data_IF_299865754758
#
_entry.id   IF_299865754758
#
_cell.length_a   1.000
_cell.length_b   1.000
_cell.length_c   1.000
_cell.angle_alpha   90.00
_cell.angle_beta   90.00
_cell.angle_gamma   90.00
#
_symmetry.space_group_name_H-M   'P 1'
#
loop_
_entity.id
_entity.type
_entity.pdbx_description
1 polymer ?
#
# COMPACT_ATOMS: atom_id res chain seq x y z
N UNK A 1 -18.19 -12.87 -9.45
CA UNK A 1 -18.23 -11.83 -8.18
C UNK A 1 -16.94 -11.55 -7.29
N UNK A 2 -16.22 -10.48 -6.94
CA UNK A 2 -15.33 -10.90 -5.58
C UNK A 2 -15.18 -10.80 -4.55
N UNK A 3 -15.74 -11.66 -3.71
CA UNK A 3 -16.90 -11.79 -2.34
C UNK A 3 -15.47 -10.69 -1.30
N UNK A 4 -15.87 -9.81 -0.88
CA UNK A 4 -15.08 -9.28 -0.08
C UNK A 4 -14.93 -10.18 1.24
N UNK A 5 -13.97 -10.16 1.42
CA UNK A 5 -13.29 -10.91 3.06
C UNK A 5 -13.12 -9.56 4.12
N UNK A 6 -13.37 -10.61 5.18
CA UNK A 6 -13.36 -9.66 6.04
C UNK A 6 -12.49 -10.50 7.52
N UNK A 7 -11.95 -9.40 8.41
CA UNK A 7 -11.53 -10.60 9.44
C UNK A 7 -12.70 -10.10 10.49
N UNK A 8 -11.95 -10.89 12.03
CA UNK A 8 -12.88 -11.15 13.08
C UNK A 8 -13.73 -9.88 13.58
N UNK A 9 -13.03 -8.72 13.33
CA UNK A 9 -13.46 -7.01 13.69
C UNK A 9 -14.50 -6.73 12.46
N UNK A 10 -14.63 -7.06 11.04
CA UNK A 10 -15.42 -6.82 10.22
C UNK A 10 -14.94 -6.03 9.30
N UNK A 11 -13.06 -5.30 9.32
CA UNK A 11 -12.41 -5.11 8.48
C UNK A 11 -12.30 -5.78 7.19
N UNK A 12 -12.24 -4.77 6.02
CA UNK A 12 -12.03 -5.47 4.95
C UNK A 12 -10.79 -5.66 4.81
N UNK A 13 -10.41 -7.26 4.26
CA UNK A 13 -9.02 -7.56 3.87
C UNK A 13 -9.07 -7.69 2.70
N UNK A 14 -8.25 -8.26 2.08
CA UNK A 14 -7.26 -8.33 0.79
C UNK A 14 -8.38 -7.68 -0.38
N UNK A 15 -7.50 -8.17 -1.61
CA UNK A 15 -7.90 -6.82 -2.54
C UNK A 15 -9.38 -7.36 -2.84
N UNK A 16 -9.97 -6.42 -3.45
CA UNK A 16 -11.38 -6.11 -3.62
C UNK A 16 -11.53 -6.78 -4.77
N UNK A 17 -10.95 -6.33 -5.83
CA UNK A 17 -10.41 -7.01 -7.36
C UNK A 17 -9.11 -6.96 -7.69
N UNK A 18 -8.96 -8.04 -8.44
CA UNK A 18 -7.38 -8.95 -8.63
C UNK A 18 -6.88 -7.65 -9.74
N UNK A 19 -6.56 -6.62 -9.54
CA UNK A 19 -5.73 -5.87 -10.47
C UNK A 19 -5.10 -6.40 -11.10
N UNK A 20 -4.07 -7.15 -10.50
CA UNK A 20 -2.83 -7.59 -11.29
C UNK A 20 -2.89 -8.81 -12.25
N UNK A 21 -4.34 -9.51 -11.93
CA UNK A 21 -4.13 -10.88 -13.05
C UNK A 21 -5.07 -10.11 -13.91
N UNK A 22 -5.88 -8.62 -14.32
CA UNK A 22 -6.69 -8.12 -15.03
C UNK A 22 -6.52 -8.81 -16.59
N UNK A 23 -7.50 -8.85 -17.44
CA UNK A 23 -7.32 -9.06 -18.88
C UNK A 23 -7.37 -7.99 -19.64
N UNK A 24 -8.11 -7.27 -18.61
CA UNK A 24 -8.40 -5.75 -19.16
C UNK A 24 -7.54 -4.77 -20.01
N UNK A 25 -7.10 -4.53 -21.18
CA UNK A 25 -6.05 -3.66 -21.65
C UNK A 25 -5.87 -2.66 -20.96
N UNK A 26 -6.93 -1.73 -20.88
CA UNK A 26 -7.38 -0.34 -19.81
C UNK A 26 -6.43 -0.53 -18.62
N UNK A 27 -7.23 -1.82 -17.72
CA UNK A 27 -6.71 -2.19 -16.30
C UNK A 27 -5.48 -2.33 -16.46
N UNK A 28 -4.44 -3.15 -17.52
CA UNK A 28 -3.00 -3.35 -17.58
C UNK A 28 -2.16 -2.29 -17.48
N UNK A 29 -2.71 -1.24 -18.68
CA UNK A 29 -2.07 -0.13 -19.05
C UNK A 29 -1.78 1.11 -17.51
N UNK A 30 -3.06 0.99 -16.58
CA UNK A 30 -3.07 2.27 -15.53
C UNK A 30 -2.03 1.23 -14.57
N UNK A 31 -2.18 -0.51 -14.42
CA UNK A 31 -0.82 -1.04 -13.69
C UNK A 31 0.29 -0.99 -14.05
N UNK A 32 0.98 -0.98 -15.37
CA UNK A 32 1.84 -0.42 -15.53
C UNK A 32 2.49 0.88 -15.67
N UNK A 33 1.86 1.85 -15.44
CA UNK A 33 1.99 3.09 -15.39
C UNK A 33 2.14 3.05 -13.57
N UNK A 34 1.42 2.78 -12.87
CA UNK A 34 1.66 2.43 -11.01
C UNK A 34 2.52 1.79 -10.65
N UNK A 35 3.06 0.44 -11.40
CA UNK A 35 3.88 -0.13 -10.57
C UNK A 35 5.47 0.49 -11.39
N UNK A 36 5.71 1.28 -12.71
CA UNK A 36 6.66 1.73 -13.61
C UNK A 36 6.67 3.04 -11.90
N UNK A 37 6.01 3.44 -11.85
CA UNK A 37 6.18 5.16 -10.51
C UNK A 37 6.61 4.36 -9.74
N UNK A 38 6.35 2.99 -8.70
CA UNK A 38 6.63 2.81 -7.48
C UNK A 38 7.78 2.11 -7.62
N UNK A 39 8.04 1.51 -8.62
CA UNK A 39 9.33 1.06 -9.01
C UNK A 39 11.01 2.73 -9.14
N UNK A 40 10.33 3.33 -9.83
CA UNK A 40 11.18 4.60 -9.57
C UNK A 40 11.31 5.31 -8.15
N UNK A 41 10.16 5.04 -7.49
CA UNK A 41 10.16 5.65 -6.05
C UNK A 41 10.61 4.84 -5.39
N UNK A 42 10.80 4.00 -5.31
CA UNK A 42 11.55 2.63 -4.83
C UNK A 42 13.38 2.58 -5.51
N UNK A 43 13.64 2.70 -6.17
CA UNK A 43 14.53 2.98 -6.65
C UNK A 43 16.11 4.24 -6.42
N UNK A 44 14.62 5.21 -5.87
CA UNK A 44 15.10 6.62 -5.68
C UNK A 44 15.94 6.21 -4.18
N UNK A 45 15.04 5.42 -3.40
CA UNK A 45 15.15 5.47 -1.64
C UNK A 45 16.04 4.30 -1.67
N UNK A 46 16.51 3.18 -2.65
CA UNK A 46 17.49 2.46 -2.88
C UNK A 46 17.54 1.65 -1.25
N UNK A 47 16.77 1.19 -0.62
CA UNK A 47 16.66 0.81 0.92
C UNK A 47 17.44 -1.24 0.28
N UNK A 48 18.13 -1.15 1.77
CA UNK A 48 18.38 -1.87 2.18
C UNK A 48 17.79 -3.72 3.05
N UNK A 49 16.74 -2.73 3.60
CA UNK A 49 15.61 -3.43 4.44
C UNK A 49 14.59 -2.80 4.18
N UNK A 50 13.60 -3.16 3.72
CA UNK A 50 12.06 -3.05 3.46
C UNK A 50 10.91 -3.24 4.59
N UNK A 51 9.80 -2.96 4.82
CA UNK A 51 8.65 -3.49 5.69
C UNK A 51 7.52 -2.72 5.09
N UNK A 52 6.49 -3.60 4.27
CA UNK A 52 4.87 -3.65 3.64
C UNK A 52 4.46 -3.47 4.56
N UNK A 53 3.63 -2.36 5.18
CA UNK A 53 2.71 -2.50 6.02
C UNK A 53 1.15 -3.04 4.73
N UNK A 54 0.53 -3.92 4.96
CA UNK A 54 -0.66 -4.09 4.27
C UNK A 54 -0.37 -4.74 3.22
N UNK A 55 0.52 -5.84 3.49
CA UNK A 55 1.43 -6.84 1.82
C UNK A 55 0.15 -7.11 1.29
N UNK A 56 -1.09 -7.16 1.39
CA UNK A 56 -2.11 -8.28 1.21
C UNK A 56 -1.42 -9.77 0.69
N UNK A 57 -1.36 -10.06 -0.25
CA UNK A 57 -0.88 -11.97 -0.89
C UNK A 57 0.11 -11.78 -1.11
N UNK A 58 1.45 -10.45 -1.09
CA UNK A 58 2.60 -10.46 -0.72
C UNK A 58 3.38 -10.46 -2.25
N UNK A 59 2.55 -9.88 -3.27
CA UNK A 59 2.47 -10.12 -4.61
C UNK A 59 3.79 -8.82 -5.04
N UNK A 60 3.69 -7.77 -4.36
CA UNK A 60 4.78 -6.82 -4.40
C UNK A 60 5.70 -7.12 -3.41
N UNK A 61 5.71 -7.57 -2.53
CA UNK A 61 6.83 -8.12 -1.57
C UNK A 61 7.78 -9.05 -2.22
N UNK A 62 7.04 -10.25 -2.49
CA UNK A 62 7.81 -10.85 -3.90
C UNK A 62 8.60 -10.58 -4.67
N UNK A 63 7.93 -9.02 -5.71
CA UNK A 63 8.82 -8.80 -6.37
C UNK A 63 9.71 -8.37 -6.02
N UNK A 64 9.93 -7.32 -5.23
CA UNK A 64 10.86 -6.58 -4.43
C UNK A 64 12.10 -7.17 -4.17
N UNK A 65 11.37 -8.25 -3.44
CA UNK A 65 12.82 -9.73 -3.30
C UNK A 65 13.82 -10.06 -4.11
N UNK A 66 12.22 -10.01 -5.53
CA UNK A 66 13.59 -10.70 -6.71
C UNK A 66 14.21 -9.72 -7.46
N UNK A 67 14.04 -8.58 -7.21
CA UNK A 67 14.43 -7.14 -7.75
C UNK A 67 15.69 -6.87 -6.86
N UNK A 68 15.56 -6.89 -5.85
CA UNK A 68 16.45 -6.75 -4.51
C UNK A 68 17.26 -8.16 -3.47
N UNK A 69 17.57 -8.81 -4.21
CA UNK A 69 17.98 -10.50 -3.27
C UNK A 69 18.69 -10.24 -2.02
N UNK A 70 19.56 -8.77 -1.86
CA UNK A 70 20.51 -8.84 -1.00
C UNK A 70 19.63 -7.86 0.43
N UNK A 71 18.11 -7.43 0.01
CA UNK A 71 17.50 -6.38 0.60
C UNK A 71 17.05 -7.43 2.01
N UNK A 72 16.81 -6.46 2.96
CA UNK A 72 15.94 -7.67 4.14
C UNK A 72 14.52 -7.12 3.75
N UNK A 73 13.13 -8.16 3.68
CA UNK A 73 11.76 -7.54 3.36
C UNK A 73 11.08 -8.33 4.63
N UNK A 74 9.94 -7.63 5.22
CA UNK A 74 9.54 -7.94 5.69
C UNK A 74 7.80 -7.80 5.50
N UNK A 75 6.82 -8.31 5.63
CA UNK A 75 5.49 -7.79 4.72
C UNK A 75 4.65 -8.46 6.35
N UNK A 76 3.96 -7.38 6.46
CA UNK A 76 2.75 -7.30 7.59
C UNK A 76 1.25 -7.48 6.74
N UNK A 77 0.62 -8.25 7.03
CA UNK A 77 -1.31 -7.79 7.08
C UNK A 77 -2.02 -8.13 8.13
N UNK A 78 -3.38 -8.23 8.02
CA UNK A 78 -4.14 -8.68 8.81
C UNK A 78 -4.32 -10.33 8.87
N UNK A 79 -4.70 -11.14 10.09
CA UNK A 79 -5.03 -12.51 9.70
C UNK A 79 -6.39 -12.52 8.84
N UNK A 80 -5.83 -13.31 7.45
CA UNK A 80 -6.88 -13.79 6.59
C UNK A 80 -6.59 -14.81 5.75
N UNK A 81 -7.50 -16.09 5.58
CA UNK A 81 -6.95 -17.06 5.05
C UNK A 81 -6.36 -17.37 3.57
N UNK A 82 -6.90 -16.35 2.83
CA UNK A 82 -6.60 -15.59 1.64
C UNK A 82 -5.21 -15.32 1.69
N UNK A 83 -4.66 -14.33 2.38
CA UNK A 83 -3.66 -13.57 2.73
C UNK A 83 -2.39 -14.89 2.82
N UNK A 84 -2.74 -15.21 4.11
CA UNK A 84 -1.57 -16.17 4.57
C UNK A 84 -1.36 -17.40 3.09
N UNK A 85 -2.44 -17.66 2.06
CA UNK A 85 -2.61 -18.50 1.32
C UNK A 85 -1.48 -18.14 -0.20
N UNK A 86 -1.58 -16.38 0.07
CA UNK A 86 -0.81 -15.90 -0.87
C UNK A 86 0.92 -15.90 -0.67
N UNK A 87 0.91 -15.80 1.03
CA UNK A 87 2.05 -16.00 1.70
C UNK A 87 2.68 -17.07 0.52
N UNK A 88 1.99 -18.06 0.87
CA UNK A 88 2.80 -19.35 1.09
C UNK A 88 3.10 -19.61 -0.58
N UNK A 89 2.53 -19.20 -1.44
CA UNK A 89 2.58 -18.66 -2.73
C UNK A 89 4.02 -17.81 -3.38
N UNK A 90 4.07 -16.70 -2.13
CA UNK A 90 5.07 -15.90 -2.82
C UNK A 90 6.52 -15.61 -1.91
N UNK A 91 6.84 -16.75 -1.47
CA UNK A 91 8.16 -17.32 -0.64
C UNK A 91 9.48 -16.34 -1.43
N UNK A 92 10.47 -16.20 -0.46
CA UNK A 92 11.82 -15.95 -1.17
C UNK A 92 12.96 -15.75 0.20
N UNK A 93 13.96 -16.20 0.05
CA UNK A 93 15.28 -16.62 1.26
C UNK A 93 15.02 -15.01 1.95
N UNK A 94 14.80 -14.24 1.40
CA UNK A 94 15.15 -12.66 1.94
C UNK A 94 13.71 -12.08 2.39
N UNK A 95 12.58 -12.94 2.37
CA UNK A 95 11.27 -12.25 2.69
C UNK A 95 10.70 -12.92 3.87
N UNK A 96 10.01 -12.17 5.30
CA UNK A 96 9.49 -12.81 6.59
C UNK A 96 8.53 -12.00 6.07
N UNK A 97 7.22 -12.97 6.46
CA UNK A 97 5.55 -12.54 6.69
C UNK A 97 5.16 -12.84 8.02
N UNK A 98 4.55 -11.63 8.93
CA UNK A 98 3.95 -11.65 9.77
C UNK A 98 2.44 -11.40 10.27
N UNK A 99 1.52 -11.28 10.83
CA UNK A 99 0.42 -11.15 11.01
C UNK A 99 0.55 -10.30 12.31
N UNK A 100 0.53 -8.48 11.84
CA UNK A 100 -0.12 -7.31 12.64
C UNK A 100 -1.17 -6.59 11.61
N UNK A 101 -1.51 -5.52 12.81
CA UNK A 101 -2.38 -4.86 12.39
C UNK A 101 -0.79 -3.45 12.69
N UNK A 102 -1.44 -2.11 11.59
CA UNK A 102 -0.73 -0.57 11.06
C UNK A 102 -0.47 -0.42 12.02
N UNK A 103 -1.69 0.24 13.27
CA UNK A 103 -1.48 0.79 14.13
C UNK A 103 -0.41 0.31 15.17
N UNK A 104 0.12 -0.76 15.77
CA UNK A 104 1.34 -1.31 16.83
C UNK A 104 2.11 -2.01 16.00
N UNK A 105 3.22 -1.51 15.30
CA UNK A 105 4.24 -1.87 14.55
C UNK A 105 5.39 -2.36 15.63
N UNK A 106 5.76 -3.96 15.63
CA UNK A 106 6.08 -4.70 16.51
C UNK A 106 7.66 -4.50 16.05
N UNK A 107 8.48 -3.51 15.71
CA UNK A 107 9.62 -3.11 15.72
C UNK A 107 10.04 -1.91 16.08
N UNK A 108 11.88 -2.19 16.53
CA UNK A 108 11.91 -1.18 16.84
C UNK A 108 12.07 0.35 15.94
N UNK A 109 12.23 1.34 16.67
CA UNK A 109 12.73 2.91 15.57
C UNK A 109 14.15 2.87 15.09
N UNK A 110 13.82 3.29 13.55
CA UNK A 110 14.86 3.28 12.89
C UNK A 110 15.46 1.38 12.01
N UNK A 111 14.21 0.54 12.47
CA UNK A 111 14.99 -0.45 12.26
C UNK A 111 14.64 -1.16 10.15
N UNK A 112 13.89 -0.32 9.72
CA UNK A 112 13.44 -0.32 8.29
C UNK A 112 14.61 0.91 7.65
N UNK A 113 15.42 0.59 6.54
CA UNK A 113 15.40 1.85 5.58
C UNK A 113 14.41 2.40 4.90
N UNK A 114 13.50 1.94 4.55
CA UNK A 114 12.08 1.94 3.88
C UNK A 114 10.92 1.33 4.62
N UNK A 115 9.45 1.94 4.73
CA UNK A 115 7.97 1.51 5.08
C UNK A 115 7.67 2.21 4.39
N UNK A 116 6.93 1.01 3.65
CA UNK A 116 5.50 1.24 2.37
C UNK A 116 4.33 0.93 3.00
N UNK A 117 3.19 1.57 2.70
CA UNK A 117 2.12 0.94 2.54
C UNK A 117 1.15 1.52 1.32
N UNK A 118 0.66 0.46 0.60
CA UNK A 118 0.69 0.12 -0.99
C UNK A 118 -1.11 0.39 -0.81
N UNK A 119 -2.12 1.41 -1.33
CA UNK A 119 -3.57 1.42 -0.78
C UNK A 119 -3.92 0.25 0.32
N UNK A 120 -3.41 1.11 1.76
CA UNK A 120 -4.09 0.70 2.76
C UNK A 120 -4.27 1.88 3.59
N UNK A 121 -4.08 3.07 3.44
CA UNK A 121 -4.02 3.94 4.65
C UNK A 121 -5.54 4.46 4.35
N UNK A 122 -6.38 4.15 2.95
CA UNK A 122 -7.44 4.18 2.77
C UNK A 122 -8.75 3.60 3.75
N UNK A 123 -7.75 2.23 4.34
CA UNK A 123 -9.32 1.40 4.91
C UNK A 123 -8.27 1.41 6.63
N UNK A 124 -7.40 1.91 6.74
CA UNK A 124 -7.55 2.53 8.35
C UNK A 124 -8.13 2.95 9.19
N UNK A 125 -8.29 2.83 10.34
CA UNK A 125 -8.97 3.89 11.18
C UNK A 125 -8.80 4.99 11.34
N UNK A 126 -7.06 4.83 11.95
CA UNK A 126 -6.82 6.31 12.27
C UNK A 126 -5.03 6.25 11.00
N UNK A 127 -5.20 7.05 10.28
CA UNK A 127 -3.99 7.11 8.91
C UNK A 127 -2.99 7.74 9.51
N UNK A 128 -3.38 8.91 10.55
CA UNK A 128 -1.89 9.72 11.22
C UNK A 128 -1.18 8.89 11.64
N UNK A 129 -2.12 8.19 13.24
CA UNK A 129 -1.23 6.68 13.91
C UNK A 129 -0.01 6.18 12.74
N UNK A 130 -0.81 5.43 11.94
CA UNK A 130 -0.21 4.76 11.30
C UNK A 130 0.70 5.18 10.43
N UNK A 131 0.85 6.25 9.35
CA UNK A 131 1.91 6.95 9.31
C UNK A 131 3.29 7.08 10.03
N UNK A 132 2.68 7.84 11.92
CA UNK A 132 3.91 8.02 12.90
C UNK A 132 4.48 7.11 12.83
N UNK A 133 3.77 5.43 13.18
CA UNK A 133 4.51 4.00 13.38
C UNK A 133 5.31 4.19 12.42
N UNK A 134 4.81 4.04 11.13
CA UNK A 134 5.63 3.98 10.15
C UNK A 134 6.76 5.10 9.95
N UNK A 135 6.75 5.57 10.15
CA UNK A 135 7.83 7.30 10.41
C UNK A 135 8.68 6.63 11.27
N UNK A 136 8.38 6.23 12.37
CA UNK A 136 9.02 5.76 13.80
C UNK A 136 9.88 4.24 13.65
N UNK A 137 9.64 3.34 12.81
CA UNK A 137 10.13 2.18 12.51
C UNK A 137 11.35 2.60 11.43
N UNK A 138 10.85 3.53 10.51
CA UNK A 138 11.70 3.81 8.98
C UNK A 138 12.60 4.82 9.49
N UNK A 139 12.54 5.65 11.10
CA UNK A 139 13.70 6.39 11.11
C UNK A 139 14.82 6.74 10.71
N UNK A 140 15.47 8.01 9.68
CA UNK A 140 16.73 8.16 9.16
C UNK A 140 16.24 7.28 7.92
N UNK A 141 15.24 6.60 7.26
CA UNK A 141 14.54 6.04 5.90
C UNK A 141 14.06 7.17 5.36
N UNK A 142 13.23 6.28 5.00
CA UNK A 142 11.61 6.54 3.62
C UNK A 142 10.64 5.74 3.93
N UNK A 143 9.62 7.36 3.83
CA UNK A 143 8.02 6.35 3.09
C UNK A 143 7.82 5.69 2.61
N UNK A 144 7.35 5.41 1.82
CA UNK A 144 6.91 5.18 0.16
C UNK A 144 5.14 4.80 0.26
N UNK A 145 4.17 5.31 0.09
CA UNK A 145 3.12 5.21 0.14
C UNK A 145 1.94 5.74 -0.99
N UNK A 146 0.97 5.26 -1.29
CA UNK A 146 -0.05 5.28 -2.02
C UNK A 146 -1.46 5.27 -1.64
N UNK A 147 -2.27 6.28 -2.35
CA UNK A 147 -3.60 6.12 -2.26
C UNK A 147 -4.75 6.73 -3.57
N UNK A 148 -5.59 5.72 -3.48
CA UNK A 148 -6.97 6.43 -4.76
C UNK A 148 -6.86 7.34 -4.33
N UNK A 149 -6.79 8.65 -5.58
CA UNK A 149 -7.33 9.60 -5.66
C UNK A 149 -8.29 10.39 -5.44
N UNK A 150 -8.71 11.11 -4.76
CA UNK A 150 -10.33 11.76 -4.35
C UNK A 150 -10.26 13.29 -5.63
N UNK A 151 -11.31 13.82 -6.22
CA UNK A 151 -12.49 13.28 -5.96
C UNK A 151 -12.28 11.79 -7.66
N UNK A 152 -11.08 11.61 -8.28
CA UNK A 152 -11.34 10.97 -9.64
C UNK A 152 -11.60 9.97 -9.47
N UNK A 153 -11.40 9.03 -8.51
CA UNK A 153 -11.29 7.49 -8.06
C UNK A 153 -13.07 7.13 -8.09
N UNK A 154 -13.66 7.71 -7.26
CA UNK A 154 -15.12 7.83 -7.42
C UNK A 154 -15.60 8.30 -8.47
N UNK A 155 -15.38 9.38 -9.60
CA UNK A 155 -15.84 9.83 -10.63
C UNK A 155 -15.35 8.48 -11.54
N UNK A 156 -14.45 8.23 -11.39
CA UNK A 156 -14.21 6.67 -12.07
C UNK A 156 -14.76 5.40 -11.69
N UNK A 157 -15.55 5.53 -10.79
CA UNK A 157 -15.96 4.18 -10.27
C UNK A 157 -17.69 4.06 -10.60
N UNK A 158 -18.48 5.20 -10.66
CA UNK A 158 -19.73 6.00 -11.05
C UNK A 158 -19.43 6.00 -12.52
N UNK A 159 -19.03 6.31 -13.26
CA UNK A 159 -18.28 5.85 -15.21
C UNK A 159 -18.84 4.98 -15.17
N UNK A 160 -18.28 3.96 -14.91
CA UNK A 160 -18.26 2.45 -14.89
C UNK A 160 -19.66 1.55 -14.42
N UNK A 161 -20.46 2.24 -13.56
CA UNK A 161 -21.91 1.86 -13.00
C UNK A 161 -21.29 1.34 -11.73
N UNK A 162 -20.30 0.91 -11.11
CA UNK A 162 -19.82 0.54 -9.89
C UNK A 162 -20.20 1.86 -8.73
N UNK A 163 -20.62 0.85 -7.60
CA UNK A 163 -21.10 1.62 -6.29
C UNK A 163 -21.50 2.92 -6.20
N UNK A 164 -22.69 3.07 -7.49
CA UNK A 164 -23.56 4.24 -7.75
C UNK A 164 -24.24 4.43 -6.41
N UNK A 165 -24.82 3.82 -5.79
CA UNK A 165 -25.50 3.59 -4.44
C UNK A 165 -24.81 4.56 -3.31
N UNK A 166 -23.15 3.74 -3.44
CA UNK A 166 -22.26 5.00 -2.22
C UNK A 166 -21.34 5.76 -3.11
N UNK A 167 -21.74 6.74 -4.20
CA UNK A 167 -21.31 7.97 -4.98
C UNK A 167 -20.02 7.69 -5.03
N UNK A 168 -20.15 6.07 -5.93
CA UNK A 168 -18.32 6.02 -6.12
C UNK A 168 -17.53 5.32 -5.40
N UNK A 169 -18.04 5.25 -4.00
CA UNK A 169 -17.21 4.99 -2.70
C UNK A 169 -16.61 3.34 -2.82
N UNK A 170 -15.46 2.88 -2.92
CA UNK A 170 -15.23 1.53 -2.73
C UNK A 170 -15.54 0.77 -1.40
N UNK A 171 -15.86 -0.27 -1.44
CA UNK A 171 -16.15 -0.62 0.16
C UNK A 171 -15.12 -1.04 0.70
N UNK A 172 -15.32 0.01 2.29
CA UNK A 172 -13.73 -0.09 2.68
C UNK A 172 -13.14 0.59 2.39
N UNK A 173 -13.39 1.87 1.87
CA UNK A 173 -12.89 2.78 1.79
C UNK A 173 -13.27 3.87 2.78
N UNK A 174 -12.73 4.71 3.96
CA UNK A 174 -12.99 5.04 4.97
C UNK A 174 -12.62 6.43 4.91
N UNK A 175 -11.31 6.57 4.67
CA UNK A 175 -10.55 7.68 4.24
C UNK A 175 -10.49 8.22 2.91
N UNK A 176 -10.33 9.06 2.44
CA UNK A 176 -10.25 9.94 1.10
C UNK A 176 -9.75 10.95 1.23
N UNK A 177 -8.65 11.05 -0.01
CA UNK A 177 -7.48 11.92 0.09
C UNK A 177 -7.47 12.80 -1.50
N UNK A 178 -7.32 14.02 -1.30
CA UNK A 178 -7.07 14.96 -2.70
C UNK A 178 -5.38 14.81 -2.66
N UNK A 179 -4.54 14.79 -3.52
CA UNK A 179 -3.39 14.92 -3.85
C UNK A 179 -2.47 15.89 -2.68
N UNK A 180 -3.28 16.90 -2.65
CA UNK A 180 -2.70 18.01 -2.22
C UNK A 180 -2.95 17.77 -0.40
N UNK A 181 -4.17 17.16 0.34
CA UNK A 181 -4.02 16.71 1.55
C UNK A 181 -3.43 15.78 2.22
N UNK A 182 -2.89 14.57 1.27
CA UNK A 182 -2.19 13.53 1.36
C UNK A 182 -0.70 13.95 1.31
N UNK A 183 -0.60 14.91 0.46
CA UNK A 183 1.01 15.48 0.65
C UNK A 183 1.10 15.91 1.88
N UNK A 184 0.22 16.84 2.05
CA UNK A 184 -0.04 17.54 3.66
C UNK A 184 0.23 16.72 4.81
N UNK A 185 -0.61 15.30 5.12
CA UNK A 185 -0.42 14.51 6.00
C UNK A 185 0.67 14.27 5.95
N UNK A 186 1.54 13.66 4.80
CA UNK A 186 3.12 12.97 5.18
C UNK A 186 3.80 13.82 4.92
N UNK A 187 3.91 15.19 5.00
CA UNK A 187 4.82 16.10 5.24
C UNK A 187 5.05 16.62 6.84
N UNK A 188 4.04 16.09 7.67
CA UNK A 188 4.25 16.05 9.28
C UNK A 188 5.45 15.12 9.62
N UNK A 189 5.44 14.19 9.31
CA UNK A 189 6.79 13.07 9.33
C UNK A 189 7.91 12.92 8.49
N UNK A 190 7.96 13.96 7.71
CA UNK A 190 9.65 13.89 6.93
C UNK A 190 9.45 14.90 5.79
N UNK A 191 10.59 15.53 5.06
CA UNK A 191 10.92 15.84 3.79
C UNK A 191 10.20 15.05 2.91
N UNK A 192 8.96 15.47 2.00
CA UNK A 192 8.62 14.95 0.83
C UNK A 192 9.60 15.57 -0.11
N UNK A 193 10.31 14.10 -0.75
CA UNK A 193 11.47 13.79 -1.69
C UNK A 193 10.89 14.29 -3.28
N UNK A 194 9.63 13.67 -3.20
CA UNK A 194 8.55 13.46 -4.52
C UNK A 194 7.17 12.81 -4.40
N UNK A 195 6.37 13.30 -4.66
CA UNK A 195 4.94 13.34 -5.08
C UNK A 195 4.79 13.01 -6.89
N UNK A 196 3.95 12.19 -6.80
CA UNK A 196 4.11 11.70 -8.39
C UNK A 196 2.29 11.17 -7.96
N UNK A 197 1.74 11.26 -9.71
CA UNK A 197 0.23 10.67 -9.61
C UNK A 197 0.31 9.83 -10.84
N UNK A 198 0.31 8.62 -10.94
CA UNK A 198 0.20 7.35 -11.83
C UNK A 198 -1.62 7.42 -11.66
N UNK A 199 -2.02 8.09 -13.09
CA UNK A 199 -3.51 7.42 -12.87
C UNK A 199 -4.28 6.26 -12.72
N UNK A 200 -4.90 6.26 -11.86
CA UNK A 200 -5.63 7.05 -11.02
C UNK A 200 -5.35 7.37 -9.23
N UNK A 201 -3.98 7.41 -9.15
CA UNK A 201 -3.90 7.00 -7.93
C UNK A 201 -2.48 8.65 -7.79
N UNK A 202 -2.39 8.32 -6.19
CA UNK A 202 -0.92 9.51 -5.48
C UNK A 202 0.11 8.42 -4.57
N UNK A 203 0.96 8.54 -5.02
CA UNK A 203 2.44 8.14 -4.85
C UNK A 203 3.31 9.35 -4.24
N UNK A 204 3.60 9.04 -2.51
CA UNK A 204 4.34 9.87 -2.28
C UNK A 204 5.57 9.03 -1.59
N UNK A 205 7.34 9.78 -1.65
CA UNK A 205 8.18 9.58 -1.36
C UNK A 205 8.50 10.20 0.03
N UNK A 206 8.93 9.91 0.91
CA UNK A 206 9.07 10.93 2.03
C UNK A 206 10.43 10.12 2.90
N UNK A 207 11.13 11.49 3.04
CA UNK A 207 12.30 11.03 3.90
C UNK A 207 12.38 11.62 5.43
N UNK A 208 12.75 10.49 6.68
CA UNK A 208 11.93 10.84 7.68
C UNK A 208 13.31 10.73 8.82
#
# INVERSE_FOLDING_TARGET
>A
MSTVTRDAEGTVTGNTYDKYGSTNPVVRRLMAGFERTLDELLGRAAPNSILDVGCGEGVLVHKWAQAHPEARIVGIDLEAPDIQAGWAQHQAPNIEYRINKAENLPFADGEFALASAIEVLEHVPDPAHTVAEMARVARGGHLLVSVPREPLWRGLNMARGAYLKDLGNTPGHVNHWSKRSFVELLSRHGEVVEARSPFPWTMVLVKV
#
